data_IF_885177284495
#
_entry.id   IF_885177284495
#
_cell.length_a   1.000
_cell.length_b   1.000
_cell.length_c   1.000
_cell.angle_alpha   90.00
_cell.angle_beta   90.00
_cell.angle_gamma   90.00
#
_symmetry.space_group_name_H-M   'P 1'
#
loop_
_entity.id
_entity.type
_entity.pdbx_description
1 polymer ?
#
# COMPACT_ATOMS: atom_id res chain seq x y z
N UNK A 1 18.89 14.62 -0.64
CA UNK A 1 18.20 13.84 -1.23
C UNK A 1 16.50 13.82 -0.32
N UNK A 2 15.81 14.08 -1.25
CA UNK A 2 14.24 13.53 -1.07
C UNK A 2 13.30 12.83 -1.37
N UNK A 3 12.63 12.64 -0.88
CA UNK A 3 11.30 11.63 -1.68
C UNK A 3 11.01 11.53 -2.77
N UNK A 4 10.60 11.01 -3.40
CA UNK A 4 10.03 10.68 -5.10
C UNK A 4 8.99 11.10 -4.88
N UNK A 5 7.83 11.34 -5.81
CA UNK A 5 6.32 11.63 -5.67
C UNK A 5 5.84 9.90 -5.80
N UNK A 6 4.64 9.65 -4.88
CA UNK A 6 3.73 8.88 -4.77
C UNK A 6 3.03 8.29 -6.39
N UNK A 7 3.14 7.07 -6.57
CA UNK A 7 2.95 7.02 -8.27
C UNK A 7 1.17 5.88 -7.63
N UNK A 8 0.34 6.63 -7.77
CA UNK A 8 -1.15 5.33 -7.94
C UNK A 8 -1.34 4.76 -9.53
N UNK A 9 -0.34 5.58 -10.46
CA UNK A 9 -0.88 5.01 -11.68
C UNK A 9 -0.23 3.93 -12.43
N UNK A 10 -0.61 3.10 -13.59
CA UNK A 10 -0.57 1.75 -13.96
C UNK A 10 -1.16 2.27 -15.64
N UNK A 11 -0.63 1.14 -16.31
CA UNK A 11 -1.15 0.91 -18.01
C UNK A 11 -2.68 0.13 -17.61
N UNK A 12 -3.13 0.03 -15.93
CA UNK A 12 -4.20 -1.37 -16.30
C UNK A 12 -5.76 -0.41 -15.98
N UNK A 13 -6.18 -1.34 -16.21
CA UNK A 13 -7.91 -0.44 -16.84
C UNK A 13 -8.45 0.21 -14.74
N UNK A 14 -9.95 0.77 -15.41
CA UNK A 14 -9.75 1.74 -14.17
C UNK A 14 -10.26 1.08 -12.65
N UNK A 15 -10.39 -0.10 -12.89
CA UNK A 15 -10.70 -0.28 -11.46
C UNK A 15 -9.04 -1.35 -10.94
N UNK A 16 -8.30 -1.60 -11.66
CA UNK A 16 -6.99 -1.42 -11.32
C UNK A 16 -6.16 0.28 -10.58
N UNK A 17 -6.57 1.06 -11.39
CA UNK A 17 -6.01 1.78 -10.79
C UNK A 17 -6.47 2.70 -9.81
N UNK A 18 -7.61 2.08 -9.72
CA UNK A 18 -8.37 2.54 -7.97
C UNK A 18 -7.98 1.76 -7.08
N UNK A 19 -7.42 0.24 -7.30
CA UNK A 19 -6.96 -0.16 -6.28
C UNK A 19 -5.04 0.31 -6.23
N UNK A 20 -4.36 0.92 -6.67
CA UNK A 20 -3.31 1.25 -6.61
C UNK A 20 -3.54 2.30 -5.83
N UNK A 21 -4.34 3.19 -6.29
CA UNK A 21 -4.83 4.46 -5.59
C UNK A 21 -5.24 4.35 -4.16
N UNK A 22 -6.22 3.27 -3.82
CA UNK A 22 -6.08 2.76 -2.54
C UNK A 22 -5.33 2.28 -1.50
N UNK A 23 -4.41 2.02 -2.13
CA UNK A 23 -2.62 1.72 -1.94
C UNK A 23 -2.29 2.79 -1.07
N UNK A 24 -2.07 3.10 -2.35
CA UNK A 24 -0.97 4.74 -2.04
C UNK A 24 -1.54 5.25 -1.27
N UNK A 25 -2.75 5.57 -0.74
CA UNK A 25 -3.31 6.75 0.06
C UNK A 25 -3.48 5.55 1.12
N UNK A 26 -3.56 4.70 1.54
CA UNK A 26 -3.48 4.06 2.59
C UNK A 26 -2.12 3.79 3.54
N UNK A 27 -0.98 4.32 2.97
CA UNK A 27 0.80 3.90 3.01
C UNK A 27 1.07 5.66 3.12
N UNK A 28 0.45 6.91 2.35
CA UNK A 28 1.05 7.75 2.21
C UNK A 28 0.15 8.62 3.37
N UNK A 29 1.14 9.56 4.41
CA UNK A 29 0.45 10.78 5.34
C UNK A 29 1.30 11.64 5.00
N UNK A 30 0.60 12.34 5.48
CA UNK A 30 1.12 13.95 6.23
C UNK A 30 2.39 13.50 7.29
N UNK A 31 3.23 14.47 7.56
CA UNK A 31 4.45 14.11 8.41
C UNK A 31 4.11 14.33 9.84
N UNK A 32 4.72 13.25 10.51
CA UNK A 32 4.39 12.98 12.07
C UNK A 32 5.69 14.20 12.30
N UNK A 33 5.55 13.80 13.68
CA UNK A 33 6.69 14.48 14.62
C UNK A 33 7.49 13.72 14.04
N UNK A 34 8.79 14.38 13.97
CA UNK A 34 10.34 14.17 13.31
C UNK A 34 10.73 14.00 12.19
N UNK A 35 9.56 13.95 11.40
CA UNK A 35 9.17 13.56 9.98
C UNK A 35 9.55 15.03 9.29
N UNK A 36 9.97 15.17 7.85
CA UNK A 36 10.49 16.57 7.47
C UNK A 36 9.64 16.59 6.09
N UNK A 37 8.83 15.25 5.87
CA UNK A 37 7.92 15.62 4.47
C UNK A 37 7.27 14.76 4.64
N UNK A 38 6.32 14.56 3.42
CA UNK A 38 5.06 13.39 3.60
C UNK A 38 5.96 12.52 2.98
N UNK A 39 5.08 11.19 3.37
CA UNK A 39 5.56 9.73 3.38
C UNK A 39 4.72 9.64 2.25
N UNK A 40 5.79 9.14 1.17
CA UNK A 40 5.30 8.89 -0.35
C UNK A 40 5.80 7.55 -0.72
N UNK A 41 4.77 6.90 -1.91
CA UNK A 41 4.61 5.90 -2.24
C UNK A 41 4.83 4.72 -3.63
N UNK A 42 6.08 4.18 -3.82
CA UNK A 42 6.18 3.93 -5.45
C UNK A 42 5.82 2.33 -5.75
N UNK A 43 4.86 2.47 -6.59
CA UNK A 43 4.41 0.74 -5.92
C UNK A 43 5.31 0.29 -7.39
N UNK A 44 6.13 -0.35 -7.46
CA UNK A 44 6.82 -1.04 -8.40
C UNK A 44 6.21 -2.31 -9.33
N UNK A 45 5.44 -2.84 -8.67
CA UNK A 45 4.68 -4.09 -8.85
C UNK A 45 3.36 -4.28 -8.51
N UNK A 46 2.30 -4.85 -9.15
CA UNK A 46 0.65 -4.91 -8.67
C UNK A 46 0.31 -6.28 -9.57
N UNK A 47 -0.01 -7.00 -9.14
CA UNK A 47 -0.61 -8.36 -9.27
C UNK A 47 -2.57 -8.55 -8.97
N UNK A 48 -2.70 -8.25 -9.85
CA UNK A 48 -4.87 -8.36 -9.56
C UNK A 48 -4.78 -9.96 -9.95
N UNK A 49 -5.36 -10.67 -8.51
CA UNK A 49 -5.43 -12.29 -8.59
C UNK A 49 -7.00 -11.90 -8.73
N UNK A 50 -8.00 -13.30 -8.65
CA UNK A 50 -9.37 -13.84 -8.94
C UNK A 50 -9.83 -13.06 -7.98
N UNK A 51 -11.44 -12.84 -7.65
CA UNK A 51 -12.30 -12.04 -7.14
C UNK A 51 -13.10 -13.19 -6.93
N UNK A 52 -13.18 -13.12 -4.83
CA UNK A 52 -13.93 -14.36 -4.52
C UNK A 52 -14.74 -13.63 -3.65
N UNK A 53 -15.96 -14.70 -3.25
CA UNK A 53 -16.63 -14.08 -1.90
C UNK A 53 -16.04 -14.01 -0.46
N UNK A 54 -16.66 -13.02 0.42
CA UNK A 54 -15.79 -13.07 1.62
C UNK A 54 -15.39 -14.26 2.34
N UNK A 55 -14.41 -14.32 2.86
CA UNK A 55 -13.70 -15.72 3.53
C UNK A 55 -13.52 -15.06 5.10
N UNK A 56 -14.54 -15.64 5.66
CA UNK A 56 -14.30 -15.75 7.59
C UNK A 56 -12.79 -16.14 7.97
N UNK A 57 -11.98 -15.26 8.71
CA UNK A 57 -10.58 -15.05 9.15
C UNK A 57 -10.01 -15.04 8.19
N UNK A 58 -10.13 -14.63 7.09
CA UNK A 58 -8.76 -14.67 5.77
C UNK A 58 -9.27 -13.48 5.82
N UNK A 59 -10.28 -12.80 5.23
CA UNK A 59 -10.36 -11.40 4.70
C UNK A 59 -10.89 -10.31 5.62
N UNK A 60 -10.83 -9.12 5.99
CA UNK A 60 -10.86 -7.88 6.81
C UNK A 60 -12.39 -8.07 7.25
N UNK A 61 -12.22 -7.60 7.81
CA UNK A 61 -14.05 -7.82 8.60
C UNK A 61 -15.05 -6.64 7.72
N UNK A 62 -14.58 -5.56 7.33
CA UNK A 62 -15.00 -4.17 6.63
C UNK A 62 -15.60 -5.16 5.13
N UNK A 63 -14.88 -6.27 5.12
CA UNK A 63 -15.25 -7.01 3.92
C UNK A 63 -16.39 -8.03 3.83
N UNK A 64 -16.93 -8.32 4.92
CA UNK A 64 -18.37 -9.04 5.07
C UNK A 64 -19.22 -9.00 4.24
N UNK A 65 -19.63 -9.99 3.45
CA UNK A 65 -21.06 -9.60 2.33
C UNK A 65 -20.81 -9.14 1.14
N UNK A 66 -19.30 -8.91 0.85
CA UNK A 66 -18.66 -8.36 -0.74
C UNK A 66 -18.34 -9.02 -1.54
N UNK A 67 -17.41 -8.69 -2.44
CA UNK A 67 -16.83 -9.56 -3.43
C UNK A 67 -15.53 -8.41 -3.14
N UNK A 68 -14.35 -9.66 -3.01
CA UNK A 68 -12.95 -9.61 -2.71
C UNK A 68 -12.12 -9.54 -3.78
N UNK A 69 -11.20 -8.79 -4.25
CA UNK A 69 -10.25 -9.12 -5.15
C UNK A 69 -9.13 -8.85 -4.22
N UNK A 70 -8.40 -9.95 -4.37
CA UNK A 70 -7.02 -10.52 -4.21
C UNK A 70 -5.62 -9.77 -4.86
N UNK A 71 -5.04 -8.54 -4.27
CA UNK A 71 -4.15 -7.84 -4.85
C UNK A 71 -2.86 -8.19 -4.32
N UNK A 72 -1.77 -8.65 -5.12
CA UNK A 72 -0.44 -8.80 -4.16
C UNK A 72 0.74 -7.23 -4.91
N UNK A 73 1.09 -6.79 -4.20
CA UNK A 73 1.85 -5.37 -4.36
C UNK A 73 3.25 -5.39 -4.10
N UNK A 74 3.76 -5.03 -4.77
CA UNK A 74 5.36 -4.42 -4.17
C UNK A 74 5.55 -3.12 -4.28
N UNK A 75 5.82 -2.70 -3.39
CA UNK A 75 6.18 -0.96 -2.96
C UNK A 75 6.97 -0.16 -2.45
N UNK A 76 7.63 0.19 -2.40
CA UNK A 76 8.53 1.48 -1.54
C UNK A 76 7.82 2.56 -1.20
N UNK A 77 7.98 2.28 0.51
CA UNK A 77 7.23 3.95 0.90
C UNK A 77 8.99 5.01 1.86
N UNK A 78 8.82 6.07 1.09
CA UNK A 78 9.62 6.63 1.52
C UNK A 78 9.26 7.87 2.49
N UNK A 79 10.08 8.26 3.52
CA UNK A 79 10.07 8.78 4.26
C UNK A 79 11.76 9.62 4.80
N UNK A 80 10.94 11.16 5.06
CA UNK A 80 12.11 12.27 4.96
C UNK A 80 11.85 12.60 6.33
N UNK A 81 13.22 12.59 6.81
CA UNK A 81 13.38 12.68 8.63
C UNK A 81 14.37 13.81 8.04
N UNK A 82 14.46 14.85 9.74
CA UNK A 82 15.83 15.57 9.48
C UNK A 82 17.16 15.32 9.01
N UNK A 83 17.60 14.30 9.57
CA UNK A 83 18.99 13.34 8.89
C UNK A 83 19.38 13.18 8.38
N UNK A 84 17.78 12.25 7.83
CA UNK A 84 18.09 10.84 7.26
C UNK A 84 16.61 10.71 6.09
N UNK A 85 17.19 9.77 4.84
CA UNK A 85 15.94 9.65 4.34
C UNK A 85 15.86 7.82 4.38
N UNK A 86 14.68 7.57 4.57
CA UNK A 86 14.41 5.77 4.69
C UNK A 86 13.43 5.27 3.88
N UNK A 87 14.02 4.74 3.26
CA UNK A 87 13.32 3.57 1.99
C UNK A 87 12.66 2.06 2.78
N UNK A 88 11.59 2.22 2.63
CA UNK A 88 10.92 0.95 2.92
C UNK A 88 10.53 0.23 1.71
N UNK A 89 10.91 -0.75 1.45
CA UNK A 89 10.19 -1.51 0.09
C UNK A 89 9.26 -2.64 1.14
N UNK A 90 8.20 -3.12 0.83
CA UNK A 90 7.02 -3.78 1.20
C UNK A 90 7.09 -4.57 -0.03
N UNK A 91 6.61 -5.89 0.41
CA UNK A 91 5.96 -6.82 -0.74
C UNK A 91 4.57 -7.66 0.20
N UNK A 92 2.82 -7.43 -0.27
CA UNK A 92 1.64 -7.12 0.76
C UNK A 92 0.97 -7.67 -0.17
N UNK A 93 0.15 -8.69 0.46
CA UNK A 93 -1.20 -9.03 -0.18
C UNK A 93 -2.39 -8.28 0.49
N UNK A 94 -3.49 -7.82 -0.41
CA UNK A 94 -4.52 -7.13 -0.02
C UNK A 94 -6.05 -7.55 -0.53
N UNK A 95 -6.66 -7.68 0.27
CA UNK A 95 -8.16 -7.96 0.46
C UNK A 95 -8.60 -6.25 -0.34
N UNK A 96 -8.84 -6.20 -1.71
CA UNK A 96 -9.72 -5.00 -1.79
C UNK A 96 -11.02 -4.88 -2.09
N UNK A 97 -12.05 -4.06 -1.88
CA UNK A 97 -13.36 -4.34 -2.36
C UNK A 97 -13.83 -2.97 -1.85
N UNK A 98 -15.31 -2.82 -2.22
CA UNK A 98 -16.07 -2.02 -1.87
C UNK A 98 -16.62 -1.41 -0.46
N UNK A 99 -16.04 -0.38 0.00
CA UNK A 99 -16.60 -0.15 1.47
C UNK A 99 -17.96 0.17 1.30
N UNK A 100 -18.67 0.48 2.43
CA UNK A 100 -19.98 1.08 2.87
C UNK A 100 -20.70 1.88 1.68
N UNK A 101 -19.97 2.96 1.73
CA UNK A 101 -19.96 4.49 0.67
C UNK A 101 -19.74 3.98 -0.66
N UNK A 102 -19.11 2.70 -1.31
CA UNK A 102 -19.51 2.15 -2.89
C UNK A 102 -17.98 2.49 -3.18
N UNK A 103 -17.42 3.11 -2.76
CA UNK A 103 -15.73 3.41 -3.22
C UNK A 103 -14.60 2.19 -2.62
N UNK A 104 -14.07 1.75 -3.32
CA UNK A 104 -12.88 1.24 -3.26
C UNK A 104 -11.70 1.30 -2.32
N UNK A 105 -11.38 0.54 -1.63
CA UNK A 105 -10.85 -0.22 -0.30
C UNK A 105 -9.98 -0.97 -0.48
N UNK A 106 -8.46 -0.96 -0.37
CA UNK A 106 -7.62 -2.25 -0.20
C UNK A 106 -7.15 -2.18 1.25
N UNK A 107 -7.04 -3.12 1.80
CA UNK A 107 -6.81 -3.80 3.37
C UNK A 107 -5.78 -4.85 2.86
N UNK A 108 -4.55 -4.70 4.38
CA UNK A 108 -3.86 -5.57 4.15
C UNK A 108 -4.39 -7.05 4.65
N UNK A 109 -3.80 -8.19 4.40
CA UNK A 109 -4.57 -9.64 4.57
C UNK A 109 -3.37 -9.82 5.57
N UNK A 110 -4.55 -10.08 6.93
CA UNK A 110 -3.38 -10.21 8.05
C UNK A 110 -3.13 -11.87 8.20
N UNK A 111 -3.18 -12.12 6.86
CA UNK A 111 -3.14 -14.23 6.91
C UNK A 111 -1.34 -14.34 7.58
N UNK A 112 -1.79 -15.51 8.78
CA UNK A 112 -0.83 -16.22 9.21
C UNK A 112 0.73 -16.26 8.99
N UNK A 113 0.53 -16.79 7.08
CA UNK A 113 1.57 -16.98 6.50
C UNK A 113 1.81 -15.97 5.32
N UNK A 114 1.55 -14.68 5.61
CA UNK A 114 2.16 -13.34 4.91
C UNK A 114 3.52 -12.83 4.95
N UNK A 115 4.66 -13.76 3.91
CA UNK A 115 5.82 -13.23 4.08
C UNK A 115 5.77 -11.77 3.81
N UNK A 116 5.69 -11.00 5.35
CA UNK A 116 6.04 -9.58 5.48
C UNK A 116 7.43 -9.18 5.24
N UNK A 117 8.26 -9.33 4.11
CA UNK A 117 9.51 -9.18 3.78
C UNK A 117 9.77 -7.33 3.48
N UNK A 118 9.87 -6.65 4.82
CA UNK A 118 10.41 -5.52 4.93
C UNK A 118 11.82 -5.16 4.63
N UNK A 119 12.30 -4.50 3.66
CA UNK A 119 13.57 -4.39 3.50
C UNK A 119 13.53 -2.80 3.42
N UNK A 120 14.01 -2.15 4.57
CA UNK A 120 14.66 -0.83 5.30
C UNK A 120 15.87 -0.73 4.68
N UNK A 121 16.03 0.53 3.73
CA UNK A 121 17.55 1.73 3.55
C UNK A 121 17.22 2.92 4.04
N UNK A 122 18.43 3.14 4.93
CA UNK A 122 18.68 4.54 5.38
C UNK A 122 19.73 5.33 4.75
N UNK A 123 19.67 6.25 4.04
CA UNK A 123 20.42 7.34 3.41
C UNK A 123 20.61 8.83 4.49
N UNK A 124 21.77 8.85 4.92
CA UNK A 124 22.35 10.01 5.61
C UNK A 124 22.10 11.28 4.60
N UNK A 125 21.69 12.53 5.19
CA UNK A 125 21.44 13.83 4.43
C UNK A 125 23.05 14.43 4.48
N UNK A 126 23.70 14.78 3.93
CA UNK A 126 24.63 15.64 3.76
C UNK A 126 24.54 16.92 4.71
N UNK A 127 25.63 16.79 5.63
CA UNK A 127 25.45 18.42 6.32
C UNK A 127 25.54 19.90 6.16
#
# INVERSE_FOLDING_TARGET
>A
MQCFASNAGGGGGAMENAFRASIVHGFEHEPRPNEDGRITVEIESFVNGGSHPYRLLVDPRDAAGKTVYSVRATFTTCTDYFRRVVYTKRTREFACFKNTAGQWGCEVVAAVNTNINDETKSVDKPR
#
